data_IF_023509840976
#
_entry.id   IF_023509840976
#
_cell.length_a   1.000
_cell.length_b   1.000
_cell.length_c   1.000
_cell.angle_alpha   90.00
_cell.angle_beta   90.00
_cell.angle_gamma   90.00
#
_symmetry.space_group_name_H-M   'P 1'
#
loop_
_entity.id
_entity.type
_entity.pdbx_description
1 polymer ?
#
# COMPACT_ATOMS: atom_id res chain seq x y z
N UNK A 1 4.30 48.75 5.13
CA UNK A 1 5.09 48.01 4.36
C UNK A 1 5.43 46.89 5.11
N UNK A 2 6.05 46.94 6.18
CA UNK A 2 6.70 45.84 7.17
C UNK A 2 5.41 44.67 7.76
N UNK A 3 4.15 45.64 7.93
CA UNK A 3 3.03 44.61 8.29
C UNK A 3 2.18 43.80 6.95
N UNK A 4 2.06 44.13 5.96
CA UNK A 4 2.14 43.84 5.02
C UNK A 4 3.55 41.97 4.67
N UNK A 5 4.81 42.31 4.62
CA UNK A 5 5.62 41.52 4.99
C UNK A 5 5.85 40.44 5.71
N UNK A 6 5.04 40.89 7.16
CA UNK A 6 4.48 40.05 8.10
C UNK A 6 3.77 38.91 8.22
N UNK A 7 2.29 39.59 7.45
CA UNK A 7 1.61 38.96 7.17
C UNK A 7 1.43 37.97 6.20
N UNK A 8 2.38 38.18 4.96
CA UNK A 8 2.79 36.97 4.11
C UNK A 8 3.52 36.01 4.52
N UNK A 9 4.26 36.42 5.33
CA UNK A 9 5.45 35.26 5.72
C UNK A 9 4.81 34.59 7.06
N UNK A 10 4.20 35.21 7.64
CA UNK A 10 2.97 34.37 8.97
C UNK A 10 1.80 33.18 7.68
N UNK A 11 1.72 33.77 6.42
CA UNK A 11 0.38 33.00 5.68
C UNK A 11 1.11 32.16 5.42
N UNK A 12 2.52 32.50 5.11
CA UNK A 12 3.18 31.00 4.24
C UNK A 12 3.70 30.03 5.08
N UNK A 13 4.04 30.18 6.88
CA UNK A 13 3.72 29.45 8.01
C UNK A 13 2.73 28.96 8.34
N UNK A 14 1.75 29.08 7.50
CA UNK A 14 -0.10 28.97 7.81
C UNK A 14 -0.13 27.68 7.09
N UNK A 15 0.61 27.26 5.75
CA UNK A 15 0.24 26.75 4.73
C UNK A 15 0.99 25.57 5.31
N UNK A 16 1.03 24.79 6.37
CA UNK A 16 1.48 23.58 7.10
C UNK A 16 0.58 22.59 6.43
N UNK A 17 0.86 21.79 5.99
CA UNK A 17 0.88 20.76 5.28
C UNK A 17 -0.12 19.46 6.45
N UNK A 18 -1.69 19.83 6.40
CA UNK A 18 -2.08 19.19 7.12
C UNK A 18 -2.35 17.67 6.73
N UNK A 19 -1.75 16.79 6.94
CA UNK A 19 -1.78 15.54 6.27
C UNK A 19 -2.77 14.51 7.91
N UNK A 20 -3.95 14.07 7.15
CA UNK A 20 -4.69 13.11 8.05
C UNK A 20 -4.20 11.61 7.87
N UNK A 21 -4.50 11.20 9.02
CA UNK A 21 -4.26 9.80 10.09
C UNK A 21 -5.28 8.79 8.99
N UNK A 22 -5.09 7.91 7.93
CA UNK A 22 -6.03 7.07 7.52
C UNK A 22 -6.00 5.93 8.35
N UNK A 23 -4.76 5.07 8.32
CA UNK A 23 -4.82 3.62 9.12
C UNK A 23 -3.52 3.93 10.00
N UNK A 24 -3.79 2.79 10.83
CA UNK A 24 -2.94 3.15 12.07
C UNK A 24 -2.45 1.65 12.63
N UNK A 25 -1.28 0.74 12.93
CA UNK A 25 -1.48 -0.72 13.67
C UNK A 25 -1.03 -1.73 12.42
N UNK A 26 -0.57 -0.90 11.25
CA UNK A 26 -0.74 -1.98 10.24
C UNK A 26 0.80 -2.84 9.80
N UNK A 27 0.83 -3.84 9.16
CA UNK A 27 1.42 -4.81 9.10
C UNK A 27 2.31 -4.27 8.07
N UNK A 28 3.26 -4.54 7.33
CA UNK A 28 4.77 -4.09 6.34
C UNK A 28 3.72 -4.24 5.55
N UNK A 29 2.78 -5.95 5.33
CA UNK A 29 2.17 -6.14 3.75
C UNK A 29 1.01 -5.59 3.83
N UNK A 30 -0.21 -5.80 4.77
CA UNK A 30 -1.05 -4.84 4.91
C UNK A 30 -0.98 -3.37 4.45
N UNK A 31 0.10 -2.60 4.98
CA UNK A 31 0.51 -1.49 4.76
C UNK A 31 0.93 -1.13 2.99
N UNK A 32 1.56 -2.18 2.20
CA UNK A 32 2.00 -1.98 1.00
C UNK A 32 0.45 -2.12 0.35
N UNK A 33 0.20 -3.27 1.01
CA UNK A 33 -1.70 -3.07 -0.43
C UNK A 33 -2.26 -2.07 -0.27
N UNK A 34 -2.34 -1.45 0.60
CA UNK A 34 -2.81 -0.40 1.03
C UNK A 34 -2.50 0.99 0.02
N UNK A 35 -1.05 1.12 0.62
CA UNK A 35 -0.21 1.98 -0.45
C UNK A 35 -0.15 1.56 -1.99
N UNK A 36 -0.88 1.08 -1.79
CA UNK A 36 -0.38 0.32 -3.30
C UNK A 36 -2.02 0.53 -4.57
N UNK A 37 -3.51 0.38 -3.69
CA UNK A 37 -4.61 0.48 -3.81
C UNK A 37 -5.13 1.92 -4.04
N UNK A 38 -4.32 2.93 -2.86
CA UNK A 38 -4.69 4.39 -3.44
C UNK A 38 -3.87 4.98 -3.91
N UNK A 39 -2.31 4.48 -4.74
CA UNK A 39 -1.47 4.81 -5.55
C UNK A 39 -2.28 4.52 -6.88
N UNK A 40 -3.02 3.44 -6.75
CA UNK A 40 -3.54 2.92 -8.41
C UNK A 40 -4.69 3.96 -8.86
N UNK A 41 -5.15 4.47 -7.61
CA UNK A 41 -6.61 5.46 -7.84
C UNK A 41 -5.85 6.71 -8.09
N UNK A 42 -4.63 7.22 -8.12
CA UNK A 42 -4.00 8.54 -8.29
C UNK A 42 -4.09 9.44 -6.44
N UNK A 43 -3.91 9.17 -5.95
CA UNK A 43 -4.09 9.01 -4.15
C UNK A 43 -2.70 9.10 -3.56
N UNK A 44 -2.11 10.11 -3.23
CA UNK A 44 -1.11 9.97 -2.74
C UNK A 44 -1.12 9.63 -1.17
N UNK A 45 -0.28 8.69 -0.74
CA UNK A 45 -0.58 7.56 0.35
C UNK A 45 1.05 7.74 0.72
N UNK A 46 0.97 8.42 2.26
CA UNK A 46 2.46 8.22 2.36
C UNK A 46 2.42 6.87 4.00
N UNK A 47 3.55 6.63 3.63
CA UNK A 47 3.83 5.69 4.61
C UNK A 47 4.63 5.62 5.78
N UNK A 48 5.14 6.01 7.04
CA UNK A 48 5.33 6.12 8.24
C UNK A 48 5.27 4.67 9.13
N UNK A 49 6.67 4.43 9.45
CA UNK A 49 7.26 3.54 10.43
C UNK A 49 6.85 3.86 11.99
N UNK A 50 5.98 3.29 12.85
CA UNK A 50 5.96 3.60 14.17
C UNK A 50 6.44 2.55 14.93
N UNK A 51 7.32 1.63 14.80
CA UNK A 51 8.37 0.74 14.95
C UNK A 51 7.29 -0.46 15.78
N UNK A 52 7.63 -0.60 16.93
CA UNK A 52 6.77 -1.25 17.80
C UNK A 52 5.24 -1.50 17.93
N UNK A 53 4.82 0.19 17.07
CA UNK A 53 3.54 0.66 17.09
C UNK A 53 2.92 0.15 15.57
N UNK A 54 3.81 -0.52 14.59
CA UNK A 54 3.13 -1.01 13.33
C UNK A 54 3.33 0.30 12.40
N UNK A 55 3.05 0.35 11.03
CA UNK A 55 2.86 1.04 10.04
C UNK A 55 1.56 1.91 10.36
N UNK A 56 1.72 3.14 10.21
CA UNK A 56 0.49 4.59 9.45
C UNK A 56 0.55 4.97 8.45
N UNK A 57 -0.47 5.18 8.26
CA UNK A 57 -0.51 5.66 6.39
C UNK A 57 -1.57 6.85 6.62
N UNK A 58 -0.85 7.85 6.39
CA UNK A 58 -1.26 9.69 6.16
C UNK A 58 -1.49 9.75 4.64
N UNK A 59 -2.43 10.53 4.36
CA UNK A 59 -3.30 11.41 3.15
C UNK A 59 -3.69 12.55 3.08
N UNK A 60 -3.40 13.10 2.18
CA UNK A 60 -4.22 14.51 1.99
C UNK A 60 -5.38 14.82 2.46
N UNK A 61 -5.96 15.58 3.35
CA UNK A 61 -6.68 16.05 3.82
C UNK A 61 -8.05 15.80 2.78
N UNK A 62 -7.79 16.86 1.36
CA UNK A 62 -8.68 16.47 0.29
C UNK A 62 -8.92 15.27 -0.37
N UNK A 63 -8.10 14.08 -0.43
CA UNK A 63 -8.38 12.55 -0.70
C UNK A 63 -8.87 11.89 0.04
N UNK A 64 -9.06 12.17 1.37
CA UNK A 64 -9.83 11.31 2.35
C UNK A 64 -10.67 10.82 2.61
N UNK A 65 -11.65 11.80 2.06
CA UNK A 65 -13.02 10.59 1.64
C UNK A 65 -12.90 9.43 0.80
N UNK A 66 -11.89 10.18 -0.82
CA UNK A 66 -11.83 9.12 -1.65
C UNK A 66 -11.06 8.16 -1.14
N UNK A 67 -10.19 7.78 -0.05
CA UNK A 67 -9.36 6.60 0.19
C UNK A 67 -10.19 5.91 0.64
N UNK A 68 -11.34 6.39 1.82
CA UNK A 68 -12.17 5.34 2.25
C UNK A 68 -12.77 4.79 1.65
N UNK A 69 -13.75 5.26 0.65
CA UNK A 69 -14.39 4.70 -0.54
C UNK A 69 -13.55 3.51 -1.07
N UNK A 70 -12.55 4.02 -1.58
CA UNK A 70 -11.28 2.48 -1.94
C UNK A 70 -11.09 1.65 -1.07
N UNK A 71 -10.65 2.06 0.29
CA UNK A 71 -10.59 0.81 1.19
C UNK A 71 -11.76 0.09 1.37
N UNK A 72 -12.67 0.38 1.48
CA UNK A 72 -14.05 -0.20 1.64
C UNK A 72 -14.59 -1.04 0.03
N UNK A 73 -14.09 -0.81 -0.90
CA UNK A 73 -14.38 -1.25 -2.01
C UNK A 73 -13.53 -2.42 -2.55
N UNK A 74 -12.33 -2.22 -1.49
CA UNK A 74 -11.32 -3.22 -1.72
C UNK A 74 -11.00 -4.23 -0.50
N UNK A 75 -12.25 -4.18 0.67
CA UNK A 75 -12.01 -4.79 1.79
C UNK A 75 -10.71 -4.61 2.63
N UNK A 76 -10.59 -3.59 2.65
CA UNK A 76 -8.74 -3.21 3.71
C UNK A 76 -8.89 -2.78 4.60
N UNK A 77 -7.95 -2.96 5.81
CA UNK A 77 -6.84 -3.18 5.65
C UNK A 77 -7.27 -5.16 5.38
N UNK A 78 -6.45 -5.77 4.33
CA UNK A 78 -6.69 -7.63 4.63
C UNK A 78 -6.33 -8.04 5.69
N UNK A 79 -7.26 -9.09 5.86
CA UNK A 79 -7.29 -9.96 7.35
C UNK A 79 -6.10 -10.42 7.05
N UNK A 80 -5.30 -11.25 7.79
CA UNK A 80 -4.12 -12.02 8.38
C UNK A 80 -4.98 -13.40 7.88
N UNK A 81 -3.80 -14.25 7.13
CA UNK A 81 -4.08 -15.89 7.06
C UNK A 81 -4.61 -15.93 7.36
N UNK A 82 -5.74 -17.32 8.12
CA UNK A 82 -5.96 -18.23 9.06
C UNK A 82 -5.41 -19.82 7.94
N UNK A 83 -4.78 -20.44 9.12
CA UNK A 83 -4.70 -21.73 8.63
C UNK A 83 -5.65 -22.74 9.98
N UNK A 84 -6.21 -24.01 8.91
CA UNK A 84 -6.83 -24.59 10.04
C UNK A 84 -5.62 -25.38 11.28
N UNK A 85 -4.42 -25.70 10.93
CA UNK A 85 -3.37 -26.19 12.56
C UNK A 85 -3.63 -24.94 13.34
N UNK A 86 -3.53 -23.72 13.00
CA UNK A 86 -3.87 -22.82 14.04
C UNK A 86 -4.92 -22.61 15.14
N UNK A 87 -6.16 -23.33 14.50
CA UNK A 87 -7.58 -23.42 15.38
C UNK A 87 -7.01 -25.33 15.98
N UNK A 88 -5.61 -25.64 16.01
CA UNK A 88 -5.71 -26.88 17.18
C UNK A 88 -3.91 -26.87 17.47
N UNK A 89 -3.50 -25.90 18.11
CA UNK A 89 -2.44 -26.12 18.48
C UNK A 89 -1.44 -27.30 19.39
N UNK A 90 -0.26 -27.47 18.87
CA UNK A 90 -0.05 -28.49 19.52
C UNK A 90 0.26 -28.69 20.18
N UNK A 91 0.57 -27.49 21.29
CA UNK A 91 0.82 -27.62 22.89
C UNK A 91 -0.81 -28.05 23.97
N UNK A 92 -1.97 -28.13 23.25
CA UNK A 92 -3.10 -28.69 23.73
C UNK A 92 -2.99 -30.04 24.35
N UNK A 93 -3.44 -29.73 25.62
CA UNK A 93 -3.17 -31.11 27.04
C UNK A 93 -3.89 -32.14 26.73
N UNK A 94 -4.92 -32.04 25.52
CA UNK A 94 -5.39 -33.16 24.96
C UNK A 94 -5.91 -32.79 23.64
N UNK A 95 -4.99 -34.12 22.86
CA UNK A 95 -5.09 -34.56 21.38
C UNK A 95 -6.29 -35.02 21.18
N UNK A 96 -6.87 -35.34 20.20
CA UNK A 96 -8.10 -35.62 19.23
C UNK A 96 -7.27 -36.43 18.51
N UNK A 97 -8.23 -37.83 18.42
CA UNK A 97 -7.89 -38.13 16.40
C UNK A 97 -8.27 -37.06 15.56
N UNK A 98 -9.17 -36.32 16.17
CA UNK A 98 -10.22 -35.35 14.89
C UNK A 98 -8.96 -34.29 14.52
N UNK A 99 -8.35 -33.51 15.65
CA UNK A 99 -7.51 -32.42 16.02
C UNK A 99 -6.05 -32.91 14.73
N UNK A 100 -5.66 -34.29 15.45
CA UNK A 100 -4.55 -34.53 14.63
C UNK A 100 -4.62 -34.51 12.76
N UNK A 101 -5.59 -35.07 12.65
CA UNK A 101 -6.08 -35.16 11.38
C UNK A 101 -6.09 -33.75 10.81
N UNK A 102 -7.00 -33.15 11.30
CA UNK A 102 -6.91 -31.36 10.43
C UNK A 102 -5.93 -30.82 10.60
N UNK A 103 -4.68 -31.03 11.45
CA UNK A 103 -3.62 -30.62 11.74
C UNK A 103 -2.73 -31.45 10.41
N UNK A 104 -2.56 -32.98 10.48
CA UNK A 104 -1.66 -33.40 9.27
C UNK A 104 -2.14 -32.46 7.67
N UNK A 105 -3.43 -32.61 7.62
CA UNK A 105 -4.26 -32.09 6.27
C UNK A 105 -3.62 -30.81 5.92
N UNK A 106 -4.12 -29.98 7.18
CA UNK A 106 -4.02 -28.39 6.65
C UNK A 106 -1.87 -28.25 6.61
N UNK A 107 -0.94 -29.06 6.62
CA UNK A 107 0.21 -29.18 6.54
C UNK A 107 0.72 -29.89 5.55
N UNK A 108 -0.35 -30.68 4.94
CA UNK A 108 -0.63 -31.18 3.65
C UNK A 108 -1.28 -29.67 2.53
N UNK A 109 -1.72 -29.16 2.65
CA UNK A 109 -2.48 -27.92 1.85
C UNK A 109 -1.24 -26.81 1.85
N UNK A 110 -0.86 -26.83 3.06
CA UNK A 110 0.49 -25.81 2.82
C UNK A 110 1.62 -26.05 2.07
N UNK A 111 2.07 -27.61 2.11
CA UNK A 111 3.26 -27.71 1.60
C UNK A 111 3.03 -28.30 0.08
N UNK A 112 1.44 -28.54 -0.22
CA UNK A 112 0.88 -28.31 -1.66
C UNK A 112 1.01 -26.81 -2.49
N UNK A 113 1.03 -26.09 -1.84
CA UNK A 113 0.58 -24.28 -1.95
C UNK A 113 2.12 -24.09 -2.21
N UNK A 114 3.18 -24.31 -1.34
CA UNK A 114 4.78 -23.79 -1.58
C UNK A 114 5.06 -25.02 -3.11
N UNK A 115 5.04 -26.24 -3.36
CA UNK A 115 5.35 -26.70 -4.11
C UNK A 115 4.87 -26.24 -5.62
N UNK A 116 3.68 -25.98 -5.68
CA UNK A 116 2.94 -25.68 -6.93
C UNK A 116 3.71 -24.15 -7.29
N UNK A 117 3.92 -23.51 -6.11
CA UNK A 117 4.75 -21.94 -6.60
C UNK A 117 5.77 -22.19 -7.48
N UNK A 118 6.29 -23.42 -7.26
CA UNK A 118 8.03 -23.32 -7.94
C UNK A 118 7.59 -23.42 -9.36
N UNK A 119 6.16 -24.05 -9.76
CA UNK A 119 5.83 -24.20 -11.14
C UNK A 119 6.02 -22.97 -12.32
N UNK A 120 6.78 -22.83 -13.09
CA UNK A 120 7.00 -21.29 -14.00
C UNK A 120 5.50 -20.66 -14.32
N UNK A 121 5.33 -19.70 -14.18
CA UNK A 121 4.19 -18.92 -14.33
C UNK A 121 3.55 -19.37 -13.80
N UNK A 122 3.21 -19.61 -12.38
CA UNK A 122 2.23 -19.01 -11.32
C UNK A 122 2.79 -18.21 -10.19
N UNK A 123 2.07 -17.23 -9.69
CA UNK A 123 2.83 -16.34 -9.01
C UNK A 123 1.61 -16.71 -7.38
N UNK A 124 0.86 -17.06 -7.63
CA UNK A 124 -0.25 -16.92 -6.18
C UNK A 124 -0.78 -18.66 -6.16
N UNK A 125 -0.85 -19.40 -5.71
CA UNK A 125 -1.60 -20.37 -5.44
C UNK A 125 -2.34 -20.56 -4.10
N UNK A 126 -3.56 -21.22 -4.37
CA UNK A 126 -4.49 -21.58 -3.00
C UNK A 126 -5.22 -22.89 -3.28
N UNK A 127 -4.68 -24.19 -1.99
CA UNK A 127 -4.92 -25.21 -2.31
C UNK A 127 -5.91 -25.63 -1.49
N UNK A 128 -7.28 -25.82 -1.41
CA UNK A 128 -7.79 -26.69 -0.29
C UNK A 128 -8.53 -28.38 -0.86
N UNK A 129 -8.42 -28.78 0.43
CA UNK A 129 -8.85 -30.39 0.43
C UNK A 129 -9.91 -30.60 1.42
N UNK A 130 -10.77 -31.43 0.38
CA UNK A 130 -12.15 -31.47 0.87
C UNK A 130 -12.01 -33.04 1.53
N UNK A 131 -11.78 -33.26 2.74
CA UNK A 131 -11.59 -34.55 3.54
C UNK A 131 -13.01 -35.24 4.70
N UNK A 132 -12.85 -36.08 4.75
CA UNK A 132 -14.12 -36.36 5.23
C UNK A 132 -13.18 -36.39 7.41
N UNK A 133 -14.11 -35.87 8.50
CA UNK A 133 -13.46 -35.92 9.97
C UNK A 133 -14.15 -36.88 10.46
N UNK A 134 -15.09 -37.76 10.14
CA UNK A 134 -15.86 -38.55 10.86
C UNK A 134 -15.40 -39.55 10.46
N UNK A 135 -15.42 -40.43 11.89
CA UNK A 135 -14.92 -41.89 12.56
C UNK A 135 -15.85 -42.85 11.87
N UNK A 136 -15.65 -43.54 10.74
CA UNK A 136 -16.32 -44.19 10.03
C UNK A 136 -16.76 -45.87 10.60
N UNK A 137 -18.04 -45.95 10.32
CA UNK A 137 -18.80 -46.79 10.56
C UNK A 137 -18.00 -47.75 9.88
N UNK A 138 -17.32 -49.23 10.05
CA UNK A 138 -16.72 -50.17 8.93
C UNK A 138 -17.86 -50.10 7.61
N UNK A 139 -18.77 -50.34 8.05
CA UNK A 139 -19.54 -50.18 6.29
C UNK A 139 -19.90 -49.06 5.42
N UNK A 140 -19.66 -47.84 5.70
CA UNK A 140 -19.37 -46.68 4.44
C UNK A 140 -18.11 -46.78 4.31
N UNK A 141 -18.33 -47.03 2.51
CA UNK A 141 -17.42 -46.62 1.67
C UNK A 141 -16.54 -45.52 1.64
N UNK A 142 -15.37 -45.40 1.60
CA UNK A 142 -14.75 -44.34 2.01
C UNK A 142 -14.74 -43.16 0.81
N UNK A 143 -15.58 -42.05 1.28
CA UNK A 143 -15.68 -40.98 0.22
C UNK A 143 -14.02 -40.60 -0.25
N UNK A 144 -14.36 -40.30 -1.13
CA UNK A 144 -13.20 -39.87 -2.69
C UNK A 144 -12.66 -38.78 -2.16
N UNK A 145 -11.36 -37.81 -1.81
CA UNK A 145 -10.73 -36.99 -1.18
C UNK A 145 -11.27 -35.96 -2.42
N UNK A 146 -11.77 -34.52 -2.39
CA UNK A 146 -11.49 -33.59 -3.50
C UNK A 146 -10.99 -32.48 -3.15
N UNK A 147 -10.34 -31.77 -4.56
CA UNK A 147 -9.10 -31.28 -4.32
C UNK A 147 -9.44 -29.74 -5.37
N UNK A 148 -9.71 -28.62 -4.60
CA UNK A 148 -9.61 -27.61 -5.27
C UNK A 148 -8.70 -26.40 -5.51
N UNK A 149 -8.00 -26.11 -6.68
CA UNK A 149 -6.65 -25.27 -6.61
C UNK A 149 -7.46 -23.84 -7.33
N UNK A 150 -7.07 -22.76 -6.61
CA UNK A 150 -7.37 -21.26 -7.59
C UNK A 150 -5.59 -21.16 -7.54
N UNK A 151 -5.32 -20.37 -8.54
CA UNK A 151 -4.02 -20.02 -9.11
C UNK A 151 -4.30 -18.80 -9.90
N UNK A 152 -2.56 -17.90 -9.37
CA UNK A 152 -2.70 -16.88 -10.39
C UNK A 152 -1.88 -17.00 -11.20
N UNK A 153 -2.03 -16.98 -12.65
CA UNK A 153 -0.87 -17.06 -13.63
C UNK A 153 -0.13 -15.55 -14.04
N UNK A 154 0.75 -15.56 -14.38
CA UNK A 154 1.73 -14.68 -15.23
C UNK A 154 0.54 -13.76 -16.72
N UNK A 155 1.09 -12.93 -17.00
CA UNK A 155 0.70 -13.01 -18.72
C UNK A 155 1.83 -13.82 -19.28
N UNK A 156 1.19 -13.91 -20.81
CA UNK A 156 1.68 -14.58 -21.64
C UNK A 156 2.10 -16.38 -21.60
N UNK A 157 1.51 -16.87 -20.58
CA UNK A 157 1.40 -18.12 -20.25
C UNK A 157 0.14 -18.89 -20.63
N UNK A 158 0.42 -19.81 -21.36
CA UNK A 158 -0.69 -21.03 -21.67
C UNK A 158 -1.67 -21.64 -20.43
N UNK A 159 -2.82 -20.90 -20.30
CA UNK A 159 -3.71 -21.47 -18.90
C UNK A 159 -3.99 -23.80 -19.38
N UNK A 160 -4.01 -23.63 -20.48
CA UNK A 160 -4.42 -25.31 -20.98
C UNK A 160 -3.50 -26.04 -20.33
N UNK A 161 -1.94 -25.63 -20.66
CA UNK A 161 -0.73 -26.23 -20.41
C UNK A 161 -0.45 -26.49 -19.09
N UNK A 162 -0.37 -25.38 -18.08
CA UNK A 162 -0.60 -25.25 -16.68
C UNK A 162 -1.89 -25.98 -15.76
N UNK A 163 -3.25 -25.93 -16.81
CA UNK A 163 -3.81 -26.73 -15.81
C UNK A 163 -3.52 -28.29 -15.75
N UNK A 164 -3.28 -28.81 -16.61
CA UNK A 164 -2.92 -29.69 -17.18
C UNK A 164 -1.32 -30.56 -16.15
N UNK A 165 -0.89 -29.61 -15.88
CA UNK A 165 0.55 -29.77 -15.26
C UNK A 165 -0.13 -29.72 -13.73
N UNK A 166 -0.40 -28.88 -13.35
CA UNK A 166 -1.45 -29.13 -12.19
C UNK A 166 -2.17 -30.51 -11.70
N UNK A 167 -2.98 -30.48 -12.67
CA UNK A 167 -3.77 -31.84 -12.01
C UNK A 167 -2.83 -32.61 -12.43
N UNK A 168 -1.59 -33.20 -13.18
CA UNK A 168 -0.88 -34.22 -13.26
C UNK A 168 0.01 -34.48 -12.42
N UNK A 169 0.28 -33.36 -11.58
CA UNK A 169 0.90 -33.26 -10.15
C UNK A 169 0.16 -34.02 -8.90
N UNK A 170 -0.92 -32.90 -8.59
CA UNK A 170 -1.99 -33.33 -7.84
C UNK A 170 -2.12 -34.78 -7.70
N UNK A 171 -2.64 -35.53 -8.75
CA UNK A 171 -2.64 -36.79 -8.84
C UNK A 171 -1.63 -37.56 -8.43
N UNK A 172 -0.34 -37.13 -8.59
CA UNK A 172 0.86 -37.84 -8.55
C UNK A 172 1.39 -37.51 -7.01
N UNK A 173 0.72 -36.54 -6.43
CA UNK A 173 1.05 -36.41 -4.97
C UNK A 173 0.14 -36.95 -3.76
N UNK A 174 -0.75 -37.24 -4.66
CA UNK A 174 -1.64 -38.11 -3.46
C UNK A 174 -2.40 -39.18 -4.01
N UNK A 175 -2.15 -40.49 -3.52
CA UNK A 175 -2.64 -41.66 -3.70
C UNK A 175 -3.91 -41.88 -3.87
N UNK A 176 -5.06 -41.24 -3.24
CA UNK A 176 -6.51 -41.60 -3.23
C UNK A 176 -7.25 -40.63 -4.40
N UNK A 177 -6.51 -39.64 -5.08
CA UNK A 177 -7.57 -38.36 -5.77
C UNK A 177 -7.72 -39.26 -7.01
N UNK A 178 -8.69 -38.94 -7.65
CA UNK A 178 -9.10 -38.82 -9.06
C UNK A 178 -8.95 -37.73 -9.91
N UNK A 179 -8.80 -37.80 -11.66
CA UNK A 179 -8.66 -36.54 -11.84
C UNK A 179 -9.90 -35.49 -11.96
N UNK A 180 -11.15 -36.28 -11.92
CA UNK A 180 -12.17 -35.97 -11.67
C UNK A 180 -12.59 -35.07 -10.34
N UNK A 181 -11.92 -35.88 -9.68
CA UNK A 181 -12.37 -34.66 -8.43
C UNK A 181 -10.84 -33.45 -8.12
N UNK A 182 -10.17 -33.37 -8.90
CA UNK A 182 -9.31 -32.05 -8.88
C UNK A 182 -10.23 -31.21 -10.05
N UNK A 183 -10.40 -29.96 -9.08
CA UNK A 183 -10.97 -28.89 -9.83
C UNK A 183 -9.87 -27.70 -9.69
N UNK A 184 -9.09 -26.87 -10.90
CA UNK A 184 -8.61 -26.03 -11.17
C UNK A 184 -8.75 -24.73 -11.77
N UNK A 185 -9.11 -23.93 -10.80
CA UNK A 185 -9.37 -22.42 -11.61
C UNK A 185 -7.89 -21.63 -11.47
N UNK A 186 -7.86 -20.62 -12.46
CA UNK A 186 -6.75 -20.10 -13.27
C UNK A 186 -7.29 -18.76 -13.39
N UNK A 187 -7.07 -18.08 -13.02
CA UNK A 187 -6.94 -16.71 -12.65
C UNK A 187 -5.99 -15.74 -13.47
N UNK A 188 -5.99 -14.95 -14.58
CA UNK A 188 -4.57 -13.72 -14.93
C UNK A 188 -4.09 -12.84 -14.04
N UNK A 189 -2.94 -12.47 -14.27
CA UNK A 189 -2.63 -11.49 -13.40
C UNK A 189 -2.97 -9.99 -14.20
N UNK A 190 -4.00 -9.45 -13.02
CA UNK A 190 -3.94 -8.08 -13.49
C UNK A 190 -2.23 -7.41 -13.29
N UNK A 191 -2.58 -6.35 -14.48
CA UNK A 191 -1.10 -5.61 -15.22
C UNK A 191 -1.03 -4.69 -13.87
N UNK A 192 0.43 -4.79 -13.55
CA UNK A 192 0.65 -3.76 -12.73
C UNK A 192 0.87 -2.39 -13.43
N UNK A 193 0.17 -1.19 -12.71
CA UNK A 193 0.14 0.16 -12.59
C UNK A 193 1.41 0.55 -13.24
N UNK A 194 1.43 0.88 -14.48
CA UNK A 194 2.98 1.66 -14.48
C UNK A 194 2.57 3.09 -14.13
N UNK A 195 3.88 3.37 -13.58
CA UNK A 195 3.56 4.95 -13.14
C UNK A 195 3.53 5.57 -14.11
N UNK A 196 2.26 6.29 -14.26
CA UNK A 196 1.95 7.75 -15.34
C UNK A 196 2.99 8.42 -14.59
N UNK A 197 3.70 8.52 -15.69
CA UNK A 197 4.91 9.50 -15.37
C UNK A 197 4.12 10.64 -15.81
N UNK A 198 3.61 11.51 -14.76
CA UNK A 198 2.88 13.12 -14.39
C UNK A 198 4.23 13.75 -15.01
N UNK A 199 4.12 14.21 -16.08
CA UNK A 199 5.11 15.11 -16.12
C UNK A 199 4.97 16.50 -15.67
N UNK A 200 5.45 16.16 -14.42
CA UNK A 200 5.56 17.55 -13.65
C UNK A 200 4.91 18.83 -14.74
N UNK A 201 4.09 19.93 -14.06
CA UNK A 201 3.94 20.68 -14.56
C UNK A 201 4.95 21.66 -14.79
N UNK A 202 5.40 22.09 -15.89
CA UNK A 202 6.40 23.07 -16.38
C UNK A 202 6.01 23.80 -15.10
N UNK A 203 6.51 24.40 -13.81
CA UNK A 203 6.11 25.05 -13.07
C UNK A 203 6.54 25.87 -12.96
N UNK A 204 6.75 27.49 -13.69
CA UNK A 204 7.41 28.51 -13.60
C UNK A 204 8.23 28.96 -12.41
N UNK A 205 7.97 27.91 -11.05
CA UNK A 205 8.46 28.24 -9.95
C UNK A 205 10.02 29.11 -9.73
N UNK A 206 10.76 29.13 -10.51
CA UNK A 206 11.61 29.48 -10.56
C UNK A 206 11.91 31.40 -11.39
N UNK A 207 11.21 31.36 -12.36
CA UNK A 207 11.32 32.50 -13.12
C UNK A 207 10.53 33.65 -12.27
N UNK A 208 9.16 33.19 -11.43
CA UNK A 208 8.97 34.53 -10.83
C UNK A 208 9.37 34.56 -9.69
N UNK A 209 10.17 33.19 -8.98
CA UNK A 209 11.08 33.76 -7.95
C UNK A 209 12.33 34.64 -8.00
N UNK A 210 12.71 34.70 -8.99
CA UNK A 210 13.69 35.34 -9.48
C UNK A 210 13.14 36.63 -9.92
N UNK A 211 11.38 37.07 -10.51
CA UNK A 211 10.90 38.29 -11.00
C UNK A 211 10.65 39.06 -9.25
N UNK A 212 9.82 38.26 -8.11
CA UNK A 212 9.74 38.81 -6.95
C UNK A 212 11.20 38.97 -6.52
N UNK A 213 12.04 38.12 -6.14
CA UNK A 213 13.20 38.62 -5.83
C UNK A 213 14.04 40.04 -6.28
N UNK A 214 13.51 40.15 -7.79
CA UNK A 214 14.64 41.41 -8.45
C UNK A 214 13.67 42.40 -7.73
N UNK A 215 11.85 42.65 -7.94
CA UNK A 215 11.16 43.48 -7.39
C UNK A 215 11.59 44.14 -6.14
N UNK A 216 12.01 42.99 -5.17
CA UNK A 216 12.39 43.34 -3.91
C UNK A 216 13.75 44.30 -3.71
N UNK A 217 15.06 44.09 -4.72
CA UNK A 217 15.46 44.15 -4.57
C UNK A 217 15.64 46.34 -4.50
N UNK A 218 15.38 46.07 -6.02
CA UNK A 218 14.57 47.49 -6.62
C UNK A 218 13.68 48.23 -4.94
N UNK A 219 12.78 47.72 -4.56
CA UNK A 219 11.99 48.29 -3.74
C UNK A 219 12.92 49.15 -2.44
N UNK A 220 13.96 48.41 -1.79
CA UNK A 220 14.93 48.53 -1.14
C UNK A 220 15.74 49.74 -1.18
N UNK A 221 16.71 49.41 -2.45
CA UNK A 221 17.32 50.09 -2.94
C UNK A 221 16.45 51.96 -3.35
N UNK A 222 15.72 51.94 -3.42
CA UNK A 222 15.04 53.10 -3.22
C UNK A 222 14.55 54.03 -2.22
N UNK A 223 14.12 52.48 -1.26
CA UNK A 223 13.81 53.91 -0.08
C UNK A 223 15.08 53.54 0.67
N UNK A 224 16.80 52.92 0.14
CA UNK A 224 17.82 53.58 0.99
C UNK A 224 17.79 54.90 0.36
N UNK A 225 17.59 55.01 -0.81
CA UNK A 225 17.69 56.15 -1.68
C UNK A 225 17.45 57.54 -0.63
N UNK A 226 15.92 57.23 -0.79
CA UNK A 226 15.00 57.92 -0.01
C UNK A 226 15.34 58.64 1.03
N UNK A 227 15.70 57.46 2.05
CA UNK A 227 16.27 57.83 3.62
C UNK A 227 17.37 58.46 3.39
N UNK A 228 18.59 58.43 2.80
CA UNK A 228 19.86 58.91 2.54
C UNK A 228 19.37 60.53 1.91
N UNK A 229 18.95 60.69 1.09
CA UNK A 229 18.19 61.95 0.61
C UNK A 229 17.69 62.47 1.93
N UNK A 230 16.23 62.05 2.74
CA UNK A 230 15.68 62.69 3.73
C UNK A 230 16.87 62.99 5.07
N UNK A 231 17.99 62.34 5.37
CA UNK A 231 19.37 62.46 6.10
C UNK A 231 20.32 63.62 5.49
N UNK A 232 20.10 64.24 4.36
CA UNK A 232 21.27 64.92 3.81
C UNK A 232 20.22 66.39 3.51
N UNK A 233 19.27 66.27 3.86
CA UNK A 233 18.12 67.69 3.55
C UNK A 233 17.93 67.57 4.91
N UNK A 234 17.95 66.92 5.73
CA UNK A 234 18.03 67.39 7.77
C UNK A 234 19.07 68.19 7.89
N UNK A 235 20.18 67.32 7.50
CA UNK A 235 21.86 68.05 7.79
C UNK A 235 21.94 69.71 7.07
N UNK A 236 21.72 69.82 6.06
CA UNK A 236 21.67 70.86 5.20
C UNK A 236 20.85 72.34 5.87
N UNK A 237 19.72 71.72 6.75
CA UNK A 237 18.62 72.34 7.62
C UNK A 237 19.58 73.30 8.78
N UNK A 238 20.19 72.05 9.60
CA UNK A 238 20.37 72.89 10.61
C UNK A 238 22.30 73.68 10.34
N UNK A 239 22.82 73.68 9.06
CA UNK A 239 23.76 74.73 8.65
C UNK A 239 22.52 76.16 8.53
N UNK A 240 22.06 76.38 8.33
CA UNK A 240 21.34 77.89 7.93
C UNK A 240 21.37 78.53 8.92
N UNK A 241 20.91 77.87 10.32
CA UNK A 241 20.87 78.52 11.71
C UNK A 241 22.08 79.04 12.72
N UNK A 242 23.07 78.58 12.05
CA UNK A 242 24.37 79.17 12.18
C UNK A 242 25.19 80.54 11.94
N UNK A 243 24.15 81.31 11.10
CA UNK A 243 25.10 82.53 10.10
C UNK A 243 23.82 83.43 9.76
N UNK A 244 22.95 83.69 11.01
CA UNK A 244 22.19 84.87 11.36
C UNK A 244 22.48 85.19 12.93
#
# INVERSE_FOLDING_TARGET
MTRLFRILVIAALLAGCSKETLLSALDQQQANEVVSVLSRHNIEARKTDGGKAGFSITVRPEDFPAAVDWLRAYDLPSRPRVEVSQMFPPDSLVASPRAEKARLYSAIEQRLEQSLKTLPGLLSVRVQLGYDMDERTPDQAAKQPHVAVLAVYATGTEPAALINDIKRFLRNSFDAVNYENISVVLTPQIAPVRPVMLTAPDTPGMAWKWAAGGVLAIVVAVAAGLFRARQRNAAARQGSDKHA
#
